data_IF_831936250367
#
_entry.id   IF_831936250367
#
_cell.length_a   1.000
_cell.length_b   1.000
_cell.length_c   1.000
_cell.angle_alpha   90.00
_cell.angle_beta   90.00
_cell.angle_gamma   90.00
#
_symmetry.space_group_name_H-M   'P 1'
#
loop_
_entity.id
_entity.type
_entity.pdbx_description
1 polymer ?
#
# COMPACT_ATOMS: atom_id res chain seq x y z
N UNK A 1 14.78 -20.72 -80.43
CA UNK A 1 13.43 -19.94 -81.22
C UNK A 1 12.37 -20.00 -79.59
N UNK A 2 11.72 -18.86 -79.19
CA UNK A 2 10.43 -18.00 -79.58
C UNK A 2 9.54 -18.76 -79.33
N UNK A 3 8.42 -18.32 -78.56
CA UNK A 3 7.65 -17.72 -78.41
C UNK A 3 7.01 -17.42 -76.99
N UNK A 4 6.92 -16.00 -76.42
CA UNK A 4 6.26 -15.81 -74.90
C UNK A 4 4.91 -15.52 -75.47
N UNK A 5 4.15 -15.27 -74.78
CA UNK A 5 2.65 -14.52 -74.74
C UNK A 5 2.38 -14.13 -73.33
N UNK A 6 2.12 -13.10 -72.86
CA UNK A 6 1.85 -12.69 -71.45
C UNK A 6 0.38 -12.53 -71.70
N UNK A 7 -0.71 -12.38 -70.70
CA UNK A 7 -1.77 -11.46 -70.00
C UNK A 7 -1.54 -11.65 -68.76
N UNK A 8 -2.00 -10.16 -68.46
CA UNK A 8 -1.86 -10.14 -67.22
C UNK A 8 -3.61 -10.12 -66.44
N UNK A 9 -3.77 -9.79 -65.16
CA UNK A 9 -4.67 -9.39 -64.15
C UNK A 9 -5.38 -9.69 -63.36
N UNK A 10 -5.41 -9.74 -62.05
CA UNK A 10 -5.94 -8.87 -60.67
C UNK A 10 -7.32 -10.23 -59.86
N UNK A 11 -7.04 -10.92 -59.01
CA UNK A 11 -8.18 -10.18 -57.73
C UNK A 11 -7.51 -10.54 -56.17
N UNK A 12 -7.11 -9.79 -55.67
CA UNK A 12 -7.01 -10.03 -54.06
C UNK A 12 -8.15 -9.61 -53.62
N UNK A 13 -8.99 -10.27 -52.61
CA UNK A 13 -9.63 -9.94 -51.21
C UNK A 13 -8.79 -10.09 -50.61
N UNK A 14 -8.01 -9.43 -49.33
CA UNK A 14 -8.04 -9.28 -47.85
C UNK A 14 -9.37 -9.92 -47.47
N UNK A 15 -8.69 -11.33 -46.82
CA UNK A 15 -9.10 -12.05 -45.30
C UNK A 15 -8.25 -10.97 -44.09
N UNK A 16 -8.92 -10.02 -43.90
CA UNK A 16 -8.24 -9.50 -42.44
C UNK A 16 -9.04 -10.20 -41.40
N UNK A 17 -8.16 -11.36 -40.70
CA UNK A 17 -8.81 -12.06 -39.71
C UNK A 17 -8.78 -11.17 -38.60
N UNK A 18 -9.97 -10.59 -37.91
CA UNK A 18 -9.70 -9.94 -36.85
C UNK A 18 -9.13 -10.50 -35.82
N UNK A 19 -7.91 -9.71 -35.23
CA UNK A 19 -7.28 -9.69 -33.95
C UNK A 19 -8.59 -9.40 -32.99
N UNK A 20 -9.17 -10.26 -32.64
CA UNK A 20 -9.95 -9.48 -31.35
C UNK A 20 -8.60 -9.34 -30.11
N UNK A 21 -8.06 -7.78 -30.34
CA UNK A 21 -7.32 -7.63 -29.03
C UNK A 21 -8.34 -7.33 -28.21
N UNK A 22 -7.75 -8.82 -26.76
CA UNK A 22 -8.52 -8.61 -25.78
C UNK A 22 -7.64 -7.39 -25.16
N UNK A 23 -8.57 -6.14 -25.31
CA UNK A 23 -8.11 -4.86 -24.17
C UNK A 23 -7.91 -5.40 -22.74
N UNK A 24 -6.84 -5.12 -22.09
CA UNK A 24 -6.83 -5.52 -20.60
C UNK A 24 -7.48 -4.51 -20.07
N UNK A 25 -9.10 -5.32 -19.46
CA UNK A 25 -9.81 -4.54 -18.61
C UNK A 25 -9.43 -3.65 -17.72
N UNK A 26 -8.77 -1.99 -18.29
CA UNK A 26 -8.10 -1.26 -17.40
C UNK A 26 -8.79 -0.77 -16.25
N UNK A 27 -8.97 -1.01 -15.27
CA UNK A 27 -9.53 -0.63 -13.82
C UNK A 27 -9.78 1.14 -13.88
N UNK A 28 -10.77 1.16 -14.39
CA UNK A 28 -11.24 2.79 -14.46
C UNK A 28 -10.83 3.38 -13.58
N UNK A 29 -10.24 4.54 -13.36
CA UNK A 29 -10.11 5.67 -11.88
C UNK A 29 -11.55 5.87 -11.63
N UNK A 30 -11.84 5.54 -10.39
CA UNK A 30 -12.82 5.94 -9.76
C UNK A 30 -12.56 7.14 -8.20
N UNK A 31 -12.90 8.23 -8.30
CA UNK A 31 -13.62 9.03 -7.47
C UNK A 31 -14.40 9.00 -6.41
N UNK A 32 -14.45 8.87 -5.23
CA UNK A 32 -15.17 9.05 -4.34
C UNK A 32 -14.88 10.22 -3.04
N UNK A 33 -15.91 10.63 -3.09
CA UNK A 33 -16.38 11.62 -2.33
C UNK A 33 -17.80 11.55 -0.63
N UNK A 34 -17.11 12.22 0.15
CA UNK A 34 -18.31 12.01 1.49
C UNK A 34 -18.06 13.03 2.40
N UNK A 35 -19.42 13.64 2.51
CA UNK A 35 -19.06 14.39 3.48
C UNK A 35 -20.59 14.19 4.70
N UNK A 36 -20.17 14.55 6.40
CA UNK A 36 -21.12 14.10 7.21
C UNK A 36 -21.16 14.99 7.79
N UNK A 37 -21.99 15.67 8.31
CA UNK A 37 -22.65 16.86 9.39
C UNK A 37 -23.06 16.06 10.85
N UNK A 38 -21.80 15.99 11.75
CA UNK A 38 -22.32 15.54 13.10
C UNK A 38 -23.48 15.86 14.02
N UNK A 39 -24.17 15.51 14.50
CA UNK A 39 -25.08 15.89 15.74
C UNK A 39 -24.70 16.91 16.45
N UNK A 40 -23.46 16.78 16.50
CA UNK A 40 -22.84 17.94 17.94
C UNK A 40 -22.03 19.05 17.17
N UNK A 41 -22.52 19.20 15.93
CA UNK A 41 -21.77 20.52 15.41
C UNK A 41 -20.50 20.49 14.70
N UNK A 42 -20.27 19.30 14.60
CA UNK A 42 -18.42 18.37 14.17
C UNK A 42 -18.95 18.25 12.34
N UNK A 43 -17.59 18.34 11.83
CA UNK A 43 -18.06 17.42 10.46
C UNK A 43 -16.91 16.98 9.85
N UNK A 44 -17.38 15.75 9.00
CA UNK A 44 -16.10 15.41 8.57
C UNK A 44 -16.11 15.06 6.83
N UNK A 45 -15.19 15.46 6.16
CA UNK A 45 -15.38 15.04 4.79
C UNK A 45 -14.12 14.03 4.48
N UNK A 46 -13.92 13.29 3.69
CA UNK A 46 -13.36 12.62 3.08
C UNK A 46 -13.73 12.24 1.23
N UNK A 47 -12.35 12.38 0.62
CA UNK A 47 -11.93 12.25 -0.38
C UNK A 47 -11.13 11.61 -1.19
N UNK A 48 -11.38 10.00 -1.90
CA UNK A 48 -10.65 8.72 -2.68
C UNK A 48 -10.23 8.77 -3.31
N UNK A 49 -9.44 8.89 -4.14
CA UNK A 49 -8.93 8.63 -5.64
C UNK A 49 -8.54 7.54 -6.14
N UNK A 50 -8.81 6.47 -6.99
CA UNK A 50 -8.39 5.34 -7.21
C UNK A 50 -8.12 5.22 -8.58
N UNK A 51 -6.91 4.64 -9.02
CA UNK A 51 -6.61 4.41 -9.82
C UNK A 51 -5.73 3.50 -10.16
N UNK A 52 -5.50 2.60 -11.72
CA UNK A 52 -4.79 1.26 -11.62
C UNK A 52 -3.46 1.27 -10.97
N UNK A 53 -3.36 0.45 -9.95
CA UNK A 53 -1.98 0.40 -9.15
C UNK A 53 -2.42 1.46 -7.88
N UNK A 54 -2.99 2.63 -7.59
CA UNK A 54 -3.15 3.36 -7.00
C UNK A 54 -4.30 3.88 -6.09
N UNK A 55 -4.15 4.39 -4.90
CA UNK A 55 -5.37 4.99 -4.09
C UNK A 55 -4.92 5.70 -3.62
N UNK A 56 -5.46 7.18 -3.40
CA UNK A 56 -4.84 8.40 -2.62
C UNK A 56 -5.99 8.59 -2.22
N UNK A 57 -6.20 9.08 -0.54
CA UNK A 57 -7.16 9.73 0.45
C UNK A 57 -6.45 10.89 1.07
N UNK A 58 -7.57 12.02 1.11
CA UNK A 58 -7.58 13.23 1.68
C UNK A 58 -8.66 12.93 3.08
N UNK A 59 -8.75 13.42 4.05
CA UNK A 59 -9.99 13.83 4.83
C UNK A 59 -9.60 14.72 6.25
N UNK A 60 -10.24 15.61 6.40
CA UNK A 60 -10.97 16.15 7.27
C UNK A 60 -11.57 16.28 8.49
N UNK A 61 -11.41 16.56 9.73
CA UNK A 61 -12.48 16.25 11.01
C UNK A 61 -12.69 17.86 11.66
N UNK A 62 -13.30 18.41 11.53
CA UNK A 62 -13.68 19.37 12.01
C UNK A 62 -14.28 19.51 13.18
N UNK A 63 -14.39 19.64 14.84
CA UNK A 63 -14.76 19.28 16.17
C UNK A 63 -15.65 20.47 15.42
N UNK A 64 -16.96 20.52 17.00
CA UNK A 64 -17.45 21.88 17.19
C UNK A 64 -16.99 22.81 17.93
N UNK A 65 -15.73 23.05 18.44
CA UNK A 65 -15.12 24.09 18.58
C UNK A 65 -14.17 24.61 17.41
N UNK A 66 -14.53 23.91 15.94
CA UNK A 66 -13.49 24.38 15.23
C UNK A 66 -12.54 24.13 14.61
N UNK A 67 -12.20 22.94 15.75
CA UNK A 67 -10.82 22.91 15.33
C UNK A 67 -10.64 21.50 14.60
N UNK A 68 -9.88 21.84 13.59
CA UNK A 68 -9.45 21.00 12.15
C UNK A 68 -8.49 20.25 12.39
N UNK A 69 -8.42 18.58 12.40
CA UNK A 69 -7.11 17.46 11.36
C UNK A 69 -7.68 17.15 10.36
N UNK A 70 -6.63 17.25 9.48
CA UNK A 70 -6.24 16.88 8.16
C UNK A 70 -5.24 15.10 8.33
N UNK A 71 -6.20 14.60 7.64
CA UNK A 71 -5.24 12.95 6.99
C UNK A 71 -5.38 12.94 5.90
N UNK A 72 -4.08 12.81 5.07
CA UNK A 72 -3.88 12.36 3.62
C UNK A 72 -2.63 10.99 4.11
N UNK A 73 -3.14 9.81 2.73
CA UNK A 73 -2.80 9.09 2.29
C UNK A 73 -2.79 8.82 1.05
N UNK A 74 -1.14 8.29 0.71
CA UNK A 74 -1.39 7.26 -0.56
C UNK A 74 -0.94 5.72 -0.60
N UNK A 75 -0.89 4.99 -1.43
CA UNK A 75 -0.92 3.57 -1.53
C UNK A 75 -0.45 3.67 -3.40
N UNK A 76 0.80 3.09 -3.59
CA UNK A 76 1.05 2.77 -5.11
C UNK A 76 1.43 1.18 -4.92
N UNK A 77 1.35 0.71 -5.87
CA UNK A 77 1.56 -0.81 -6.43
C UNK A 77 2.15 -0.46 -7.75
N UNK A 78 3.22 -0.86 -7.94
CA UNK A 78 4.15 -1.29 -9.18
C UNK A 78 3.62 -2.57 -9.91
N UNK A 79 4.72 -2.42 -11.05
CA UNK A 79 4.46 -4.11 -12.24
C UNK A 79 4.86 -5.13 -11.27
N UNK A 80 5.69 -5.06 -10.22
CA UNK A 80 6.47 -6.18 -9.41
C UNK A 80 5.85 -6.47 -8.49
N UNK A 81 4.64 -5.92 -7.68
CA UNK A 81 3.73 -6.11 -6.83
C UNK A 81 4.26 -5.49 -5.63
N UNK A 82 5.62 -4.46 -5.89
CA UNK A 82 6.03 -3.71 -4.80
C UNK A 82 4.78 -2.78 -4.04
N UNK A 83 4.61 -2.28 -2.91
CA UNK A 83 3.61 -1.46 -2.57
C UNK A 83 4.44 -0.26 -2.07
N UNK A 84 4.29 0.93 -1.95
CA UNK A 84 4.24 2.06 -1.39
C UNK A 84 3.84 2.58 -0.74
N UNK A 85 3.56 2.90 0.33
CA UNK A 85 2.27 3.67 0.88
C UNK A 85 2.73 4.86 1.97
N UNK A 86 2.29 6.18 2.23
CA UNK A 86 2.70 7.17 2.77
C UNK A 86 1.36 7.54 3.54
N UNK A 87 1.30 8.05 4.79
CA UNK A 87 0.35 9.08 5.26
C UNK A 87 1.00 10.10 6.58
N UNK A 88 0.12 11.19 6.42
CA UNK A 88 0.47 11.88 6.86
C UNK A 88 -0.81 12.96 7.66
N UNK A 89 -0.96 12.90 9.07
CA UNK A 89 -1.99 13.60 9.62
C UNK A 89 -1.21 14.94 10.82
N UNK A 90 -2.34 16.04 10.21
CA UNK A 90 -2.02 17.41 10.73
C UNK A 90 -2.73 17.68 11.90
N UNK A 91 -2.72 18.05 12.93
CA UNK A 91 -3.73 18.36 13.97
C UNK A 91 -3.84 19.66 13.98
N UNK A 92 -4.81 19.97 15.04
CA UNK A 92 -4.92 21.66 15.12
C UNK A 92 -4.28 22.21 15.52
N UNK A 93 -3.07 21.92 16.13
CA UNK A 93 -1.56 22.58 16.20
C UNK A 93 -0.29 22.49 15.76
N UNK A 94 -0.98 22.46 14.06
CA UNK A 94 -0.44 22.42 13.11
C UNK A 94 0.67 20.98 13.33
N UNK A 95 0.98 20.68 14.22
CA UNK A 95 1.94 19.29 14.46
C UNK A 95 1.45 18.25 13.76
N UNK A 96 2.93 17.61 12.70
CA UNK A 96 2.36 16.69 11.95
C UNK A 96 2.86 15.21 12.66
N UNK A 97 1.99 14.20 12.03
CA UNK A 97 2.27 12.99 12.52
C UNK A 97 2.73 12.48 10.51
N UNK A 98 2.88 11.54 10.68
CA UNK A 98 3.74 11.02 9.19
C UNK A 98 4.15 9.12 9.64
N UNK A 99 3.87 8.12 8.13
CA UNK A 99 4.46 7.04 8.27
C UNK A 99 4.90 6.91 6.58
N UNK A 100 6.17 6.01 6.63
CA UNK A 100 6.32 5.87 4.76
C UNK A 100 6.42 4.49 5.12
N UNK A 101 6.08 3.73 4.05
CA UNK A 101 6.47 2.11 4.24
C UNK A 101 6.58 1.80 2.71
N UNK A 102 7.85 0.96 2.69
CA UNK A 102 8.16 0.25 1.73
C UNK A 102 7.63 -1.26 1.07
N UNK A 103 7.11 -2.25 0.93
CA UNK A 103 6.82 -3.38 0.89
C UNK A 103 7.29 -4.19 -0.25
N UNK A 104 7.71 -4.83 -0.54
CA UNK A 104 9.06 -5.88 -1.61
C UNK A 104 8.24 -7.01 -1.60
N UNK A 105 7.62 -8.16 -2.65
CA UNK A 105 7.06 -9.40 -2.55
C UNK A 105 8.88 -10.09 -2.50
N UNK A 106 9.27 -11.20 -1.95
CA UNK A 106 10.63 -12.00 -2.18
C UNK A 106 9.35 -13.33 -2.60
N UNK A 107 10.76 -14.16 -3.23
CA UNK A 107 10.15 -15.33 -3.55
C UNK A 107 9.42 -16.37 -2.40
N UNK A 108 9.73 -16.22 -1.21
CA UNK A 108 9.18 -17.00 -0.05
C UNK A 108 7.87 -15.90 0.58
N UNK A 109 7.66 -14.63 0.08
CA UNK A 109 6.75 -13.89 0.95
C UNK A 109 7.33 -12.58 0.91
N UNK A 110 7.13 -11.38 1.81
CA UNK A 110 7.05 -10.11 1.62
C UNK A 110 8.37 -9.62 2.78
N UNK A 111 8.87 -8.80 2.13
CA UNK A 111 9.83 -7.63 2.84
C UNK A 111 9.14 -6.41 3.17
N UNK A 112 8.88 -5.94 4.56
CA UNK A 112 8.51 -4.47 4.90
C UNK A 112 8.97 -3.62 5.53
N UNK A 113 9.55 -2.13 5.11
CA UNK A 113 10.54 -1.36 5.44
C UNK A 113 9.40 -0.14 6.10
N UNK A 114 10.00 0.78 6.78
CA UNK A 114 9.17 1.70 7.30
C UNK A 114 9.62 2.80 8.11
N UNK A 115 9.25 4.22 8.22
CA UNK A 115 9.79 4.91 9.41
C UNK A 115 8.04 5.54 9.44
N UNK A 116 8.20 6.50 11.03
CA UNK A 116 7.33 7.10 11.42
C UNK A 116 7.67 7.97 12.29
N UNK A 117 7.05 9.22 11.79
CA UNK A 117 7.36 10.08 12.34
C UNK A 117 6.25 10.53 13.45
N UNK A 118 6.44 10.88 14.79
CA UNK A 118 5.26 11.36 15.72
C UNK A 118 5.08 12.14 15.92
N UNK A 119 4.26 12.57 16.74
CA UNK A 119 3.46 14.75 16.67
C UNK A 119 4.67 15.52 17.15
N UNK A 120 5.48 14.45 18.48
CA UNK A 120 6.50 15.22 19.20
C UNK A 120 7.89 15.47 17.94
N UNK A 121 7.88 15.19 16.78
CA UNK A 121 8.97 15.65 15.64
C UNK A 121 9.72 14.06 15.84
N UNK A 122 9.83 13.14 16.93
CA UNK A 122 10.25 12.36 16.98
C UNK A 122 10.36 11.03 15.60
N UNK A 123 11.52 10.00 15.05
CA UNK A 123 10.98 9.38 14.27
C UNK A 123 11.36 7.98 15.04
N UNK A 124 10.66 6.82 14.11
CA UNK A 124 10.92 5.34 14.52
C UNK A 124 10.66 4.63 13.26
N UNK A 125 11.62 3.72 13.05
CA UNK A 125 12.02 2.52 12.20
C UNK A 125 11.04 1.70 12.58
N UNK A 126 11.05 0.81 11.06
CA UNK A 126 10.03 -0.52 11.21
C UNK A 126 10.82 -1.32 10.26
N UNK A 127 11.14 -2.92 10.55
CA UNK A 127 11.45 -3.53 9.77
C UNK A 127 10.32 -4.59 9.73
N UNK A 128 9.95 -5.79 9.16
CA UNK A 128 9.15 -6.86 9.35
C UNK A 128 9.64 -7.61 7.27
N UNK A 129 9.92 -8.96 7.89
CA UNK A 129 10.04 -10.37 7.28
C UNK A 129 8.79 -10.87 7.49
N UNK A 130 7.98 -11.22 6.28
CA UNK A 130 7.01 -12.57 6.06
C UNK A 130 7.18 -13.42 5.48
N UNK A 131 7.32 -14.79 5.59
CA UNK A 131 7.71 -15.83 4.80
C UNK A 131 6.41 -17.21 5.36
N UNK A 132 6.10 -17.09 3.95
CA UNK A 132 5.12 -18.42 3.82
C UNK A 132 5.48 -19.49 4.15
N UNK A 133 4.90 -20.43 4.73
CA UNK A 133 5.12 -22.02 5.27
C UNK A 133 3.70 -22.76 4.46
N UNK A 134 4.28 -24.47 4.14
CA UNK A 134 3.13 -24.54 3.63
C UNK A 134 1.47 -25.23 4.85
N UNK A 135 1.53 -24.80 5.79
CA UNK A 135 0.11 -24.54 6.32
C UNK A 135 0.16 -23.38 7.09
N UNK A 136 0.74 -22.17 6.32
CA UNK A 136 0.31 -20.69 6.70
C UNK A 136 1.41 -19.92 6.82
N UNK A 137 2.02 -19.24 7.77
CA UNK A 137 3.08 -18.04 7.36
C UNK A 137 3.74 -17.77 9.07
N UNK A 138 5.29 -17.02 8.86
CA UNK A 138 5.86 -16.68 10.05
C UNK A 138 5.81 -15.15 9.73
N UNK A 139 6.05 -14.26 10.83
CA UNK A 139 6.33 -13.30 10.23
C UNK A 139 7.44 -12.41 11.95
N UNK A 140 8.32 -11.91 11.56
CA UNK A 140 9.22 -11.03 12.06
C UNK A 140 8.92 -9.49 11.90
N UNK A 141 8.60 -8.92 12.99
CA UNK A 141 8.65 -7.10 12.52
C UNK A 141 9.24 -6.87 14.05
N UNK A 142 10.43 -6.03 13.48
CA UNK A 142 11.37 -5.25 14.36
C UNK A 142 10.87 -3.34 14.65
N UNK A 143 10.49 -2.64 15.42
CA UNK A 143 10.81 -1.45 15.26
C UNK A 143 11.39 -0.85 16.51
N UNK A 144 12.04 -0.04 16.17
CA UNK A 144 13.23 0.67 16.60
C UNK A 144 12.25 2.39 16.47
N UNK A 145 12.89 2.34 18.06
CA UNK A 145 12.05 3.54 19.01
C UNK A 145 13.05 4.96 18.70
N UNK A 146 12.52 5.73 19.06
CA UNK A 146 13.63 7.46 18.56
C UNK A 146 14.81 7.53 19.52
N UNK A 147 14.60 6.83 20.62
CA UNK A 147 15.90 6.50 21.94
C UNK A 147 16.68 5.34 21.25
N UNK A 148 16.21 4.63 20.16
CA UNK A 148 17.07 2.94 20.00
C UNK A 148 16.93 2.18 20.66
N UNK A 149 15.63 2.14 21.53
CA UNK A 149 15.01 0.79 22.25
C UNK A 149 14.28 0.38 20.93
N UNK A 150 14.24 -1.29 20.65
CA UNK A 150 13.61 -1.66 20.10
C UNK A 150 12.21 -2.50 20.77
N UNK A 151 11.38 -3.08 19.89
CA UNK A 151 10.04 -4.10 20.08
C UNK A 151 9.91 -4.75 18.93
N UNK A 152 10.06 -6.31 19.06
CA UNK A 152 10.54 -7.14 17.97
C UNK A 152 9.08 -8.02 18.88
N UNK A 153 8.32 -8.44 17.58
CA UNK A 153 6.80 -8.89 17.70
C UNK A 153 7.46 -10.28 16.75
N UNK A 154 7.14 -11.34 17.51
CA UNK A 154 7.30 -12.52 16.24
C UNK A 154 5.82 -13.05 16.24
N UNK A 155 5.13 -13.82 15.28
CA UNK A 155 4.19 -14.06 15.12
C UNK A 155 4.62 -15.61 13.98
N UNK A 156 3.95 -16.45 14.58
CA UNK A 156 3.29 -17.67 13.38
C UNK A 156 2.00 -18.13 13.18
N UNK A 157 1.83 -18.02 12.42
CA UNK A 157 0.13 -19.17 11.84
C UNK A 157 0.43 -19.96 10.99
N UNK A 158 -0.64 -21.04 11.74
CA UNK A 158 -0.45 -21.84 11.17
C UNK A 158 -2.20 -22.55 11.05
N UNK A 159 -2.55 -23.25 9.83
CA UNK A 159 -3.80 -24.00 9.46
C UNK A 159 -4.06 -25.43 9.56
N UNK A 160 -4.95 -26.02 10.10
CA UNK A 160 -4.74 -27.51 10.59
C UNK A 160 -6.97 -27.67 10.10
N UNK A 161 -6.93 -28.18 9.08
CA UNK A 161 -8.43 -28.44 9.01
C UNK A 161 -8.93 -27.30 9.15
N UNK A 162 -10.41 -27.08 9.46
CA UNK A 162 -11.04 -25.96 9.79
C UNK A 162 -10.28 -24.76 11.44
N UNK A 163 -9.36 -25.13 11.94
CA UNK A 163 -8.58 -24.33 12.76
C UNK A 163 -7.47 -23.55 12.10
N UNK A 164 -7.42 -22.25 12.79
CA UNK A 164 -6.15 -21.54 12.32
C UNK A 164 -5.66 -21.22 13.82
N UNK A 165 -4.46 -21.50 14.37
CA UNK A 165 -3.28 -20.74 15.15
C UNK A 165 -2.68 -19.72 15.03
N UNK A 166 -3.05 -18.95 16.23
CA UNK A 166 -1.89 -17.34 16.01
C UNK A 166 -1.07 -17.90 17.57
N UNK A 167 0.52 -18.29 17.23
CA UNK A 167 1.34 -17.96 18.36
C UNK A 167 2.15 -15.93 17.99
N UNK A 168 2.10 -15.40 19.40
CA UNK A 168 2.62 -14.05 19.18
C UNK A 168 3.79 -14.10 20.55
N UNK A 169 4.93 -13.89 20.02
CA UNK A 169 5.83 -13.24 21.22
C UNK A 169 5.97 -11.70 20.90
N UNK A 170 6.58 -11.16 22.04
CA UNK A 170 6.98 -9.77 22.09
C UNK A 170 7.98 -9.40 22.74
N UNK A 171 8.95 -9.03 22.28
CA UNK A 171 10.55 -8.53 23.24
C UNK A 171 10.91 -7.12 22.79
N UNK A 172 10.88 -6.43 23.92
CA UNK A 172 11.67 -5.72 24.24
C UNK A 172 12.59 -5.12 24.48
N UNK A 173 13.72 -4.43 24.03
CA UNK A 173 14.73 -4.07 24.53
C UNK A 173 14.97 -2.47 25.11
N UNK A 174 14.92 -2.35 25.82
CA UNK A 174 15.40 -0.98 26.00
C UNK A 174 16.38 -0.12 25.62
N UNK A 175 16.69 1.11 25.28
CA UNK A 175 17.94 1.67 24.89
C UNK A 175 19.27 1.75 25.36
N UNK A 176 20.05 1.84 24.53
CA UNK A 176 21.33 2.01 25.43
C UNK A 176 21.75 2.65 26.65
N UNK A 177 22.21 2.21 27.11
CA UNK A 177 22.49 3.46 27.69
C UNK A 177 23.63 4.26 27.21
N UNK A 178 23.56 5.86 27.82
CA UNK A 178 24.08 6.79 28.13
C UNK A 178 25.23 6.44 28.24
N UNK A 179 26.75 6.87 26.78
CA UNK A 179 28.32 6.85 27.30
C UNK A 179 28.44 7.67 28.50
N UNK A 180 29.02 7.24 29.29
CA UNK A 180 29.92 8.00 30.26
C UNK A 180 30.53 8.89 29.92
#
# INVERSE_FOLDING_TARGET
MKTQRSFRLVALPFLALAAALALPASAQARGHSTHIAGSHGGSYSRQVDRGPGSVQKSASYTNAAGQTTTHNASRTVDANGAVTANSSTTYPDGRTSSRSLVSQPTDTGRVTTGTQTHRDGKTSTLQSTTTRTDDGFTRETVTTGPNGGTKTKDVDVSHAGDTTTHTVTTTRTPPPAPAP
#
